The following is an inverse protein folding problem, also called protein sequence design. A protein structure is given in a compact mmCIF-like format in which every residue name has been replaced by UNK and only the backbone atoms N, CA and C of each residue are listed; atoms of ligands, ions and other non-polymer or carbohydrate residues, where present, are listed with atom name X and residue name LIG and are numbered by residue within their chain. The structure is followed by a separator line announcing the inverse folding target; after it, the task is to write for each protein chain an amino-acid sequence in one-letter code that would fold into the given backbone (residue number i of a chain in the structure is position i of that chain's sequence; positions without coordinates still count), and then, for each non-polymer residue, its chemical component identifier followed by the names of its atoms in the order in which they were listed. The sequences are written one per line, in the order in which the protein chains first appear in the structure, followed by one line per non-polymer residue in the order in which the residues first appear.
data_IF_881410805775
#
_entry.id   IF_881410805775
#
_cell.length_a   1.000
_cell.length_b   1.000
_cell.length_c   1.000
_cell.angle_alpha   90.00
_cell.angle_beta   90.00
_cell.angle_gamma   90.00
#
_symmetry.space_group_name_H-M   'P 1'
#
loop_
_entity.id
_entity.type
_entity.pdbx_description
1 polymer ?
#
# COMPACT_ATOMS: atom_id res chain seq x y z
N UNK A 1 11.71 38.60 -51.71
CA UNK A 1 12.86 38.31 -52.03
C UNK A 1 14.44 37.72 -51.65
N UNK A 2 15.01 36.53 -52.12
CA UNK A 2 15.36 35.37 -51.37
C UNK A 2 16.84 36.01 -50.41
N UNK A 3 17.22 34.77 -49.55
CA UNK A 3 18.94 34.67 -49.30
C UNK A 3 19.11 35.55 -48.17
N UNK A 4 19.90 35.01 -47.49
CA UNK A 4 20.40 33.98 -46.38
C UNK A 4 21.88 34.15 -45.68
N UNK A 5 21.98 33.75 -44.75
CA UNK A 5 22.89 33.45 -44.11
C UNK A 5 22.63 32.51 -42.71
N UNK A 6 22.99 31.11 -41.82
CA UNK A 6 23.43 30.78 -41.49
C UNK A 6 24.34 30.55 -40.72
N UNK A 7 23.84 30.32 -39.12
CA UNK A 7 24.97 30.16 -38.05
C UNK A 7 23.56 28.26 -37.88
N UNK A 8 24.39 26.86 -38.30
CA UNK A 8 25.87 26.45 -37.37
C UNK A 8 24.94 25.94 -35.84
N UNK A 9 24.38 24.70 -36.49
CA UNK A 9 24.28 23.78 -35.13
C UNK A 9 24.94 23.16 -34.15
N UNK A 10 24.36 23.53 -33.01
CA UNK A 10 25.09 22.38 -32.24
C UNK A 10 23.61 21.52 -31.14
N UNK A 11 24.40 20.53 -31.71
CA UNK A 11 23.14 19.25 -31.37
C UNK A 11 23.58 19.25 -29.54
N UNK A 12 22.20 19.60 -28.66
CA UNK A 12 22.07 19.31 -27.65
C UNK A 12 20.59 18.89 -28.03
N UNK A 13 21.07 17.34 -27.56
CA UNK A 13 20.11 16.13 -27.53
C UNK A 13 18.93 16.30 -26.26
N UNK A 14 17.61 16.89 -26.58
CA UNK A 14 16.53 17.30 -25.58
C UNK A 14 15.85 15.97 -25.75
N UNK A 15 16.27 15.34 -23.99
CA UNK A 15 15.67 13.97 -23.62
C UNK A 15 14.22 14.74 -23.78
N UNK A 16 13.16 14.41 -24.15
CA UNK A 16 11.87 14.53 -24.69
C UNK A 16 11.07 13.08 -23.40
N UNK A 17 11.45 13.54 -22.30
CA UNK A 17 10.34 13.25 -21.17
C UNK A 17 9.17 12.87 -22.02
N UNK A 18 8.76 12.07 -22.43
CA UNK A 18 7.15 11.64 -23.09
C UNK A 18 7.29 11.07 -21.58
N UNK A 19 6.07 11.65 -20.63
CA UNK A 19 5.03 10.89 -19.85
C UNK A 19 4.19 9.88 -20.59
N UNK A 20 4.73 8.66 -20.00
CA UNK A 20 3.95 7.60 -19.92
C UNK A 20 2.99 7.40 -19.17
N UNK A 21 2.19 7.42 -19.20
CA UNK A 21 1.13 7.22 -17.86
C UNK A 21 1.58 5.48 -17.60
N UNK A 22 2.28 4.96 -16.51
CA UNK A 22 2.84 4.27 -15.90
C UNK A 22 2.10 3.15 -15.44
N UNK A 23 1.39 2.75 -16.44
CA UNK A 23 0.93 1.40 -15.83
C UNK A 23 2.42 0.16 -15.03
N UNK A 24 2.27 -0.07 -14.21
CA UNK A 24 3.88 -1.02 -13.67
C UNK A 24 3.99 -2.62 -14.14
N UNK A 25 4.54 -3.03 -14.74
CA UNK A 25 5.33 -4.27 -15.35
C UNK A 25 6.58 -4.49 -15.73
N UNK A 26 7.18 -5.56 -14.46
CA UNK A 26 8.45 -5.92 -14.92
C UNK A 26 8.54 -6.90 -16.47
N UNK A 27 9.39 -6.60 -16.87
CA UNK A 27 9.98 -7.71 -18.05
C UNK A 27 11.11 -8.54 -17.64
N UNK A 28 11.19 -9.95 -18.04
CA UNK A 28 12.39 -10.93 -18.69
C UNK A 28 12.64 -11.07 -19.47
N UNK A 29 14.19 -10.43 -20.41
CA UNK A 29 14.19 -10.90 -21.64
C UNK A 29 14.22 -12.10 -22.78
N UNK A 30 13.76 -11.98 -23.68
CA UNK A 30 14.59 -12.71 -24.62
C UNK A 30 14.11 -12.60 -26.33
N UNK A 31 14.80 -12.10 -27.39
CA UNK A 31 14.87 -12.27 -28.65
C UNK A 31 13.82 -11.85 -29.46
N UNK A 32 14.64 -10.76 -30.06
CA UNK A 32 14.56 -10.14 -31.52
C UNK A 32 14.49 -10.90 -32.39
N UNK A 33 13.65 -10.48 -33.52
CA UNK A 33 13.09 -10.19 -34.84
C UNK A 33 11.99 -9.87 -35.59
N UNK A 34 12.06 -8.56 -35.82
CA UNK A 34 12.10 -7.44 -36.83
C UNK A 34 9.88 -7.91 -37.66
N UNK A 35 9.34 -6.88 -37.79
CA UNK A 35 8.54 -6.30 -38.24
C UNK A 35 7.43 -6.84 -39.30
N UNK A 36 6.56 -5.89 -39.50
CA UNK A 36 5.85 -4.82 -40.51
C UNK A 36 4.74 -4.71 -40.62
N UNK A 37 4.31 -3.06 -40.77
CA UNK A 37 3.55 -2.34 -41.29
C UNK A 37 1.99 -2.12 -40.24
N UNK A 38 1.49 -1.59 -40.53
CA UNK A 38 1.30 0.14 -41.32
C UNK A 38 -0.12 0.82 -41.13
N UNK A 39 -0.11 1.81 -41.32
CA UNK A 39 -1.79 2.87 -41.40
C UNK A 39 -2.77 2.53 -40.92
N UNK A 40 -3.27 3.94 -40.35
CA UNK A 40 -3.48 5.02 -40.48
C UNK A 40 -4.71 5.71 -40.11
N UNK A 41 -5.16 7.08 -40.09
CA UNK A 41 -5.93 8.14 -40.04
C UNK A 41 -6.62 8.37 -38.63
N UNK A 42 -7.16 8.86 -38.41
CA UNK A 42 -7.46 10.69 -38.28
C UNK A 42 -8.76 11.25 -38.56
N UNK A 43 -9.61 11.45 -37.41
CA UNK A 43 -10.34 12.82 -37.79
C UNK A 43 -10.34 13.38 -36.82
N UNK A 44 -10.26 14.82 -36.57
CA UNK A 44 -10.59 16.13 -35.97
C UNK A 44 -12.14 16.24 -36.66
N UNK A 45 -13.60 17.13 -35.58
CA UNK A 45 -13.60 18.34 -35.68
C UNK A 45 -14.64 18.60 -34.66
N UNK A 46 -14.03 19.57 -34.10
CA UNK A 46 -14.34 21.21 -33.59
C UNK A 46 -15.56 21.60 -33.33
N UNK A 47 -15.39 22.11 -31.90
CA UNK A 47 -16.40 24.12 -31.47
C UNK A 47 -18.00 23.63 -31.32
N UNK A 48 -18.01 24.37 -30.18
CA UNK A 48 -19.15 25.45 -30.11
C UNK A 48 -19.61 26.06 -28.61
N UNK A 49 -19.43 27.44 -28.72
CA UNK A 49 -19.44 28.20 -27.79
C UNK A 49 -20.55 28.61 -26.96
N UNK A 50 -20.82 29.34 -25.84
CA UNK A 50 -21.58 30.51 -25.08
C UNK A 50 -21.63 30.27 -23.46
N UNK A 51 -21.41 31.06 -22.96
CA UNK A 51 -21.82 32.06 -22.09
C UNK A 51 -23.32 32.55 -21.81
N UNK A 52 -22.83 32.82 -20.39
CA UNK A 52 -23.87 33.99 -19.88
C UNK A 52 -23.94 33.88 -18.30
N UNK A 53 -23.82 35.16 -17.90
CA UNK A 53 -23.42 35.51 -16.45
C UNK A 53 -24.62 35.74 -15.81
N UNK A 54 -24.82 36.12 -14.05
CA UNK A 54 -25.55 36.98 -13.64
C UNK A 54 -25.59 36.90 -11.95
N UNK A 55 -25.65 38.24 -11.29
CA UNK A 55 -25.27 38.07 -9.66
C UNK A 55 -26.87 38.27 -8.97
N UNK A 56 -26.33 38.33 -7.63
CA UNK A 56 -27.00 39.33 -6.80
C UNK A 56 -28.27 38.37 -6.05
N UNK A 57 -28.29 38.64 -4.63
CA UNK A 57 -27.93 39.66 -3.18
C UNK A 57 -28.48 39.42 -1.94
N UNK A 58 -28.23 39.84 -0.98
CA UNK A 58 -28.21 40.13 0.51
C UNK A 58 -29.22 39.56 1.19
N UNK A 59 -28.52 39.76 2.24
CA UNK A 59 -28.32 39.45 3.62
C UNK A 59 -30.21 39.73 5.02
N UNK A 60 -29.37 39.14 6.49
CA UNK A 60 -30.39 39.77 7.76
C UNK A 60 -30.81 38.89 8.43
N UNK A 61 -29.93 38.93 9.07
CA UNK A 61 -30.53 38.91 11.16
C UNK A 61 -31.81 37.93 11.25
N UNK A 62 -31.86 37.24 12.36
CA UNK A 62 -31.83 37.43 13.71
C UNK A 62 -31.92 36.30 14.76
N UNK A 63 -31.75 36.37 16.20
CA UNK A 63 -31.14 35.51 17.27
C UNK A 63 -32.42 35.02 17.78
N UNK A 64 -32.48 33.92 17.96
CA UNK A 64 -33.06 33.01 19.57
C UNK A 64 -32.55 32.18 19.98
N UNK A 65 -31.43 32.14 20.83
CA UNK A 65 -31.46 31.06 21.70
C UNK A 65 -32.74 30.59 22.27
N UNK A 66 -33.12 29.17 22.34
CA UNK A 66 -33.99 28.30 23.21
C UNK A 66 -33.45 26.94 23.37
N UNK A 67 -33.20 26.49 24.27
CA UNK A 67 -32.47 24.99 24.88
C UNK A 67 -33.49 23.94 23.91
N UNK A 68 -32.86 23.05 23.41
CA UNK A 68 -32.79 21.63 22.93
C UNK A 68 -32.17 20.69 23.49
N UNK A 69 -31.82 20.33 24.43
CA UNK A 69 -30.67 19.28 25.22
C UNK A 69 -31.91 18.09 25.36
N UNK A 70 -32.09 17.52 24.40
CA UNK A 70 -33.44 16.19 24.29
C UNK A 70 -32.99 15.15 23.18
N UNK A 71 -32.34 15.52 21.98
CA UNK A 71 -32.53 15.25 20.32
C UNK A 71 -31.12 14.17 20.26
N UNK A 72 -30.16 14.28 20.71
CA UNK A 72 -29.07 13.92 20.15
C UNK A 72 -29.21 12.01 20.34
N UNK A 73 -29.77 11.72 21.15
CA UNK A 73 -29.23 10.33 21.82
C UNK A 73 -30.15 9.08 20.97
N UNK A 74 -31.22 10.02 20.37
CA UNK A 74 -32.08 8.81 19.82
C UNK A 74 -31.97 8.82 18.56
N UNK A 75 -30.81 9.28 17.66
CA UNK A 75 -30.48 8.88 16.47
C UNK A 75 -29.53 7.86 15.92
N UNK A 76 -28.74 8.51 17.90
CA UNK A 76 -27.83 7.24 17.66
C UNK A 76 -27.78 5.96 18.09
N UNK A 77 -29.29 5.40 19.04
CA UNK A 77 -29.41 4.62 19.08
C UNK A 77 -30.07 3.12 17.79
N UNK A 78 -31.17 4.38 16.89
CA UNK A 78 -31.88 3.70 15.86
C UNK A 78 -30.83 3.81 14.92
N UNK A 79 -29.64 4.39 14.72
CA UNK A 79 -28.95 4.18 13.10
C UNK A 79 -27.90 2.55 13.98
N UNK A 80 -27.54 2.32 14.81
CA UNK A 80 -26.86 1.59 15.51
C UNK A 80 -27.60 -0.56 15.60
N UNK A 81 -28.94 0.00 15.89
CA UNK A 81 -29.76 -1.22 15.56
C UNK A 81 -30.15 -1.49 14.26
N UNK A 82 -30.09 -0.59 13.49
CA UNK A 82 -30.48 -0.66 11.65
C UNK A 82 -29.00 -1.04 10.97
N UNK A 83 -27.99 -0.85 11.47
CA UNK A 83 -26.27 -1.42 10.98
C UNK A 83 -26.15 -2.49 11.55
N UNK A 84 -26.77 -3.24 13.17
CA UNK A 84 -26.29 -4.51 13.04
C UNK A 84 -27.35 -5.49 12.78
N UNK A 85 -28.62 -4.74 12.28
CA UNK A 85 -29.42 -5.89 11.33
C UNK A 85 -29.26 -5.83 9.86
N UNK A 86 -28.33 -4.78 9.62
CA UNK A 86 -27.89 -4.94 8.22
C UNK A 86 -26.49 -5.57 8.14
N UNK A 87 -25.50 -5.66 9.14
CA UNK A 87 -24.37 -6.51 9.27
C UNK A 87 -24.65 -8.18 9.71
N UNK A 88 -25.92 -8.50 10.07
CA UNK A 88 -26.39 -9.66 10.20
C UNK A 88 -26.67 -10.55 8.90
N UNK A 89 -27.85 -9.10 8.16
CA UNK A 89 -27.59 -9.56 6.56
C UNK A 89 -26.85 -10.11 5.94
N UNK A 90 -25.52 -9.42 5.99
CA UNK A 90 -24.76 -9.74 5.48
C UNK A 90 -23.36 -10.54 5.32
N UNK A 91 -23.95 -11.04 7.23
CA UNK A 91 -22.82 -11.78 7.24
C UNK A 91 -21.56 -11.42 8.01
N UNK A 92 -21.25 -9.82 8.37
CA UNK A 92 -20.45 -9.22 8.56
C UNK A 92 -20.61 -9.30 10.43
N UNK A 93 -19.93 -9.29 11.55
CA UNK A 93 -19.80 -9.29 12.69
C UNK A 93 -19.95 -7.59 13.42
N UNK A 94 -20.33 -7.17 14.62
CA UNK A 94 -20.35 -6.16 14.93
C UNK A 94 -19.01 -5.76 15.36
N UNK A 95 -18.25 -6.64 16.01
CA UNK A 95 -16.76 -6.25 16.01
C UNK A 95 -16.34 -5.67 15.05
N UNK A 96 -16.53 -5.89 13.50
CA UNK A 96 -16.14 -5.54 12.20
C UNK A 96 -16.41 -4.43 11.93
N UNK A 97 -17.26 -3.84 12.56
CA UNK A 97 -17.94 -2.27 12.56
C UNK A 97 -17.29 -1.18 13.00
N UNK A 98 -16.40 -1.20 14.27
CA UNK A 98 -15.39 -0.95 14.59
C UNK A 98 -16.02 0.60 15.41
N UNK A 99 -17.33 0.48 15.87
CA UNK A 99 -18.24 1.41 16.46
C UNK A 99 -19.14 2.34 15.56
N UNK A 100 -18.53 2.34 14.04
CA UNK A 100 -18.84 3.38 12.77
C UNK A 100 -19.80 2.55 12.29
N UNK A 101 -21.27 2.65 13.63
CA UNK A 101 -22.46 2.34 12.32
C UNK A 101 -23.24 3.10 11.47
N UNK A 102 -23.33 4.96 11.51
CA UNK A 102 -23.68 5.21 10.35
C UNK A 102 -23.01 5.53 9.19
N UNK A 103 -21.56 5.16 9.19
CA UNK A 103 -20.72 5.27 8.05
C UNK A 103 -20.86 3.52 7.51
N UNK A 104 -20.86 2.66 8.32
CA UNK A 104 -21.51 1.20 7.78
C UNK A 104 -22.84 1.34 6.94
N UNK A 105 -23.66 1.91 7.55
CA UNK A 105 -25.02 1.50 6.70
C UNK A 105 -24.77 2.80 5.12
N UNK A 106 -24.14 3.48 5.37
CA UNK A 106 -23.87 4.57 3.92
C UNK A 106 -22.91 4.07 3.17
N UNK A 107 -21.85 2.88 3.17
CA UNK A 107 -20.73 2.08 2.98
C UNK A 107 -21.88 0.79 2.19
N UNK A 108 -22.41 0.64 2.86
CA UNK A 108 -23.35 -0.73 2.13
C UNK A 108 -24.56 -0.14 1.33
N UNK A 109 -25.34 0.37 1.48
CA UNK A 109 -26.10 1.38 0.89
C UNK A 109 -25.44 2.01 -0.77
N UNK A 110 -24.13 2.79 -0.76
CA UNK A 110 -23.27 2.95 -1.45
C UNK A 110 -22.78 1.62 -2.90
N UNK A 111 -22.39 0.70 -1.89
CA UNK A 111 -22.06 -0.61 -2.25
C UNK A 111 -22.96 -1.38 -3.47
N UNK A 112 -24.48 -0.95 -2.27
CA UNK A 112 -25.68 -2.02 -3.37
C UNK A 112 -26.08 -1.41 -4.41
N UNK A 113 -25.51 0.36 -4.66
CA UNK A 113 -26.16 1.20 -5.37
C UNK A 113 -25.30 1.10 -6.79
N UNK A 114 -23.98 0.59 -6.47
CA UNK A 114 -22.27 0.57 -7.76
C UNK A 114 -22.81 -0.79 -8.52
N UNK A 115 -23.49 -0.41 -9.59
CA UNK A 115 -23.81 -1.80 -10.43
C UNK A 115 -22.75 -2.45 -11.33
N UNK A 116 -21.22 -2.06 -10.71
CA UNK A 116 -19.99 -2.13 -11.79
C UNK A 116 -19.32 -3.38 -10.94
N UNK A 117 -19.70 -3.40 -9.77
CA UNK A 117 -18.94 -4.64 -8.57
C UNK A 117 -19.05 -5.85 -8.95
N UNK A 118 -20.90 -5.97 -9.13
CA UNK A 118 -20.95 -7.45 -9.54
C UNK A 118 -20.86 -8.69 -8.37
N UNK A 119 -20.00 -9.56 -8.77
CA UNK A 119 -19.58 -10.52 -7.31
C UNK A 119 -18.80 -10.40 -6.63
N UNK A 120 -18.21 -9.26 -7.53
CA UNK A 120 -16.45 -8.70 -6.34
C UNK A 120 -17.41 -8.28 -5.51
N UNK A 121 -18.67 -7.12 -5.22
CA UNK A 121 -18.93 -6.75 -3.96
C UNK A 121 -18.88 -7.07 -2.59
N UNK A 122 -18.63 -8.59 -2.50
CA UNK A 122 -18.53 -9.04 -1.34
C UNK A 122 -16.89 -8.62 -0.95
N UNK A 123 -15.62 -8.67 -1.51
CA UNK A 123 -14.69 -8.34 -1.26
C UNK A 123 -14.72 -6.78 -0.83
N UNK A 124 -15.54 -5.74 -1.47
CA UNK A 124 -15.45 -4.37 -0.72
C UNK A 124 -15.65 -4.26 -0.24
N UNK A 125 -17.07 -5.16 0.25
CA UNK A 125 -17.71 -5.23 1.56
C UNK A 125 -16.98 -5.66 2.45
N UNK A 126 -15.58 -6.30 2.62
CA UNK A 126 -14.61 -6.65 3.83
C UNK A 126 -13.58 -5.59 4.00
N UNK A 127 -13.41 -4.55 3.23
CA UNK A 127 -12.41 -3.47 3.45
C UNK A 127 -13.27 -2.73 4.55
N UNK A 128 -14.48 -2.41 4.88
CA UNK A 128 -15.42 -1.64 5.34
C UNK A 128 -14.74 -1.53 6.83
N UNK A 129 -13.36 -2.24 7.63
CA UNK A 129 -12.91 -1.92 8.88
C UNK A 129 -11.84 -1.45 8.55
N UNK A 130 -11.02 -0.93 7.83
CA UNK A 130 -9.91 -0.26 6.94
C UNK A 130 -10.89 1.24 6.69
N UNK A 131 -11.92 1.10 5.92
CA UNK A 131 -12.44 2.53 5.78
C UNK A 131 -13.21 3.28 7.31
N UNK A 132 -13.43 2.59 8.26
CA UNK A 132 -13.70 2.71 9.78
C UNK A 132 -12.56 3.13 10.43
N UNK A 133 -11.84 2.58 10.23
CA UNK A 133 -10.62 3.14 11.26
C UNK A 133 -9.80 4.24 10.88
N UNK A 134 -9.75 4.39 9.47
CA UNK A 134 -8.85 5.39 8.90
C UNK A 134 -9.53 6.78 7.63
N UNK A 135 -10.86 6.66 7.62
CA UNK A 135 -11.50 7.50 6.96
C UNK A 135 -12.26 8.73 7.24
N UNK A 136 -11.59 9.93 7.19
CA UNK A 136 -11.72 10.96 7.67
C UNK A 136 -13.52 11.97 7.36
N UNK A 137 -14.24 12.49 8.15
CA UNK A 137 -15.27 13.25 7.69
C UNK A 137 -15.11 14.23 6.34
N UNK A 138 -13.49 14.82 6.18
CA UNK A 138 -13.33 15.90 5.24
C UNK A 138 -13.40 14.87 4.14
N UNK A 139 -12.61 13.76 3.85
CA UNK A 139 -12.47 12.93 2.74
C UNK A 139 -13.93 11.65 2.39
N UNK A 140 -14.98 12.10 3.02
CA UNK A 140 -15.89 10.60 2.57
C UNK A 140 -16.39 11.03 1.48
N UNK A 141 -16.73 12.71 1.35
CA UNK A 141 -17.58 12.68 -0.10
C UNK A 141 -16.71 12.20 -1.43
N UNK A 142 -15.55 12.38 -1.25
CA UNK A 142 -14.36 11.85 -2.69
C UNK A 142 -14.58 10.08 -2.48
N UNK A 143 -14.36 9.72 -1.33
CA UNK A 143 -14.17 8.62 -1.12
C UNK A 143 -16.15 8.14 -1.64
N UNK A 144 -16.59 8.54 -1.18
CA UNK A 144 -18.15 7.65 -1.36
C UNK A 144 -18.28 8.36 -3.25
N UNK A 145 -17.62 9.15 -3.43
CA UNK A 145 -17.83 9.64 -4.89
C UNK A 145 -17.27 7.82 -6.21
N UNK A 146 -16.04 7.81 -5.24
CA UNK A 146 -14.95 6.75 -5.74
C UNK A 146 -15.99 5.58 -5.98
N UNK A 147 -16.13 5.04 -4.60
CA UNK A 147 -17.29 3.59 -4.24
C UNK A 147 -18.08 3.78 -4.82
N UNK A 148 -19.15 4.06 -5.35
CA UNK A 148 -19.62 4.51 -6.22
C UNK A 148 -19.51 4.03 -7.78
N UNK A 149 -18.34 4.25 -8.17
CA UNK A 149 -17.89 4.51 -9.75
C UNK A 149 -17.22 3.03 -9.63
N UNK A 150 -16.55 2.13 -8.69
CA UNK A 150 -15.57 1.49 -8.49
C UNK A 150 -16.25 0.30 -9.79
N UNK A 151 -15.20 0.13 -10.73
CA UNK A 151 -15.10 -1.20 -11.03
C UNK A 151 -13.85 -2.33 -10.66
N UNK A 152 -14.75 -3.97 -11.05
CA UNK A 152 -13.79 -4.71 -10.56
C UNK A 152 -13.59 -6.07 -11.48
N UNK A 153 -12.73 -6.59 -12.13
CA UNK A 153 -12.86 -6.90 -13.42
C UNK A 153 -11.68 -8.13 -13.38
N UNK A 154 -12.23 -9.66 -13.41
CA UNK A 154 -11.05 -10.59 -14.10
C UNK A 154 -10.54 -10.34 -15.18
N UNK A 155 -9.39 -10.26 -15.87
CA UNK A 155 -9.32 -10.48 -17.11
C UNK A 155 -7.60 -10.24 -17.10
N UNK A 156 -7.14 -10.12 -18.28
CA UNK A 156 -5.55 -10.19 -18.86
C UNK A 156 -5.71 -8.35 -18.53
N UNK A 157 -4.17 -8.24 -17.68
CA UNK A 157 -3.85 -7.37 -17.28
C UNK A 157 -2.55 -6.98 -18.59
N UNK A 158 -2.79 -5.54 -18.85
CA UNK A 158 -1.70 -4.48 -19.84
C UNK A 158 -0.71 -5.56 -19.58
N UNK A 159 0.10 -5.59 -18.28
CA UNK A 159 1.47 -6.08 -18.23
C UNK A 159 1.53 -7.44 -17.30
N UNK A 160 2.71 -8.24 -17.16
CA UNK A 160 2.51 -9.35 -16.59
C UNK A 160 2.30 -9.63 -15.12
N UNK A 161 1.89 -8.42 -14.15
CA UNK A 161 1.27 -8.24 -13.25
C UNK A 161 0.02 -9.41 -12.92
N UNK A 162 0.16 -9.80 -11.56
CA UNK A 162 -0.62 -10.55 -11.27
C UNK A 162 -2.20 -9.89 -11.04
N UNK A 163 -2.29 -8.45 -10.78
CA UNK A 163 -3.68 -7.60 -10.47
C UNK A 163 -2.94 -6.04 -10.51
N UNK A 164 -3.78 -5.16 -11.18
CA UNK A 164 -3.53 -3.50 -11.18
C UNK A 164 -4.33 -3.06 -10.91
N UNK A 165 -4.63 -1.83 -10.08
CA UNK A 165 -5.63 -0.97 -10.03
C UNK A 165 -5.20 0.48 -10.53
N UNK A 166 -6.19 0.57 -11.56
CA UNK A 166 -6.00 1.85 -12.42
C UNK A 166 -7.08 3.03 -11.64
N UNK A 167 -6.23 4.03 -11.21
CA UNK A 167 -6.37 4.92 -10.40
C UNK A 167 -7.66 5.91 -11.60
N UNK A 168 -7.70 6.24 -12.60
CA UNK A 168 -7.49 7.00 -14.26
C UNK A 168 -8.91 6.24 -14.37
N UNK A 169 -9.26 5.15 -14.31
CA UNK A 169 -10.39 4.22 -14.28
C UNK A 169 -11.35 3.85 -13.53
N UNK A 170 -10.74 4.41 -12.44
CA UNK A 170 -11.59 3.77 -10.93
C UNK A 170 -11.57 1.81 -10.90
N UNK A 171 -10.89 1.33 -11.49
CA UNK A 171 -10.70 -0.21 -12.23
C UNK A 171 -9.85 -1.13 -11.14
N UNK A 172 -10.47 -2.11 -10.65
CA UNK A 172 -9.13 -2.88 -10.20
C UNK A 172 -9.16 -3.86 -10.61
N UNK A 173 -8.02 -4.77 -11.42
CA UNK A 173 -8.46 -5.83 -12.54
C UNK A 173 -7.41 -6.61 -11.90
N UNK A 174 -7.78 -7.72 -12.09
CA UNK A 174 -7.01 -8.85 -11.86
C UNK A 174 -6.89 -9.73 -12.55
N UNK A 175 -5.30 -10.74 -12.91
CA UNK A 175 -4.95 -11.33 -14.02
C UNK A 175 -5.75 -12.56 -14.29
N UNK A 176 -6.52 -12.86 -15.21
CA UNK A 176 -6.81 -14.51 -14.97
C UNK A 176 -5.52 -15.12 -16.10
N UNK A 177 -4.66 -15.68 -15.52
CA UNK A 177 -3.81 -16.42 -16.35
C UNK A 177 -3.99 -17.84 -16.65
N UNK A 178 -5.25 -18.27 -16.50
CA UNK A 178 -5.57 -19.81 -16.60
C UNK A 178 -5.29 -20.12 -15.67
N UNK A 179 -4.09 -20.42 -14.45
CA UNK A 179 -4.67 -21.16 -13.59
C UNK A 179 -5.78 -21.22 -12.61
N UNK A 180 -7.20 -21.60 -12.72
CA UNK A 180 -7.60 -21.73 -12.20
C UNK A 180 -8.10 -22.95 -11.28
N UNK A 181 -6.90 -23.43 -10.65
CA UNK A 181 -6.46 -24.07 -9.25
C UNK A 181 -7.44 -23.03 -8.13
N UNK A 182 -8.15 -23.70 -7.74
CA UNK A 182 -8.53 -22.88 -6.21
C UNK A 182 -7.41 -22.19 -5.39
N UNK A 183 -6.67 -21.32 -5.85
CA UNK A 183 -5.43 -21.39 -5.24
C UNK A 183 -5.64 -19.98 -4.41
N UNK A 184 -5.01 -19.41 -3.30
CA UNK A 184 -5.11 -18.31 -2.21
C UNK A 184 -4.72 -16.75 -3.21
N UNK A 185 -3.93 -17.10 -4.36
CA UNK A 185 -3.19 -16.19 -4.64
C UNK A 185 -4.35 -14.67 -5.33
N UNK A 186 -5.16 -15.40 -5.53
CA UNK A 186 -6.30 -14.44 -6.11
C UNK A 186 -7.17 -13.63 -5.55
N UNK A 187 -7.64 -13.79 -4.04
CA UNK A 187 -7.87 -13.40 -2.68
C UNK A 187 -6.86 -12.03 -2.46
N UNK A 188 -5.68 -12.95 -2.21
CA UNK A 188 -4.65 -11.97 -1.80
C UNK A 188 -4.36 -10.91 -2.89
N UNK A 189 -3.97 -11.32 -3.99
CA UNK A 189 -3.94 -9.81 -4.80
C UNK A 189 -5.46 -8.91 -5.14
N UNK A 190 -6.23 -9.17 -4.86
CA UNK A 190 -7.39 -8.84 -4.75
C UNK A 190 -7.23 -7.79 -3.91
N UNK A 191 -7.17 -7.87 -2.41
CA UNK A 191 -7.14 -7.05 -1.84
C UNK A 191 -5.81 -6.41 -1.43
N UNK A 192 -4.75 -6.89 -2.01
CA UNK A 192 -3.52 -5.64 -2.24
C UNK A 192 -3.89 -4.68 -3.09
N UNK A 193 -4.68 -5.06 -4.20
CA UNK A 193 -5.27 -3.94 -5.53
C UNK A 193 -6.79 -3.04 -4.64
N UNK A 194 -7.01 -3.62 -4.30
CA UNK A 194 -8.25 -2.86 -3.11
C UNK A 194 -7.84 -1.79 -2.18
N UNK A 195 -6.93 -2.15 -1.37
CA UNK A 195 -5.70 -1.36 -1.04
C UNK A 195 -5.35 -0.44 -1.64
N UNK A 196 -4.56 -0.63 -2.52
CA UNK A 196 -4.85 1.24 -3.35
C UNK A 196 -6.00 1.72 -3.66
N UNK A 197 -7.13 1.01 -3.88
CA UNK A 197 -8.09 2.06 -4.12
C UNK A 197 -8.59 2.76 -2.64
N UNK A 198 -8.50 2.07 -1.70
CA UNK A 198 -8.65 2.75 -0.57
C UNK A 198 -7.62 3.93 0.03
N UNK A 199 -6.30 3.75 -0.09
CA UNK A 199 -5.15 4.59 -0.58
C UNK A 199 -5.69 5.90 -0.52
N UNK A 200 -5.60 5.84 -2.27
CA UNK A 200 -6.13 6.60 -3.69
C UNK A 200 -7.61 7.45 -2.97
N UNK A 201 -8.47 6.54 -2.38
CA UNK A 201 -9.79 7.24 -1.99
C UNK A 201 -10.05 7.91 -0.58
N UNK A 202 -9.07 7.80 -0.12
CA UNK A 202 -8.59 8.64 1.17
C UNK A 202 -7.74 9.72 0.80
N UNK A 203 -6.95 9.55 0.37
CA UNK A 203 -5.75 10.74 -0.05
C UNK A 203 -6.19 11.17 -0.98
N UNK A 204 -7.48 11.64 -1.43
CA UNK A 204 -8.19 12.41 -2.60
C UNK A 204 -7.53 12.35 -3.84
N UNK A 205 -6.85 11.68 -4.01
CA UNK A 205 -6.11 10.83 -5.35
C UNK A 205 -4.99 12.20 -5.54
N UNK A 206 -4.66 13.39 -4.53
CA UNK A 206 -3.45 14.12 -5.16
C UNK A 206 -2.50 13.91 -4.82
N UNK A 207 -1.21 13.05 -5.76
CA UNK A 207 0.10 12.32 -5.47
C UNK A 207 0.62 13.62 -6.14
N UNK A 208 1.40 14.36 -5.16
CA UNK A 208 2.25 15.04 -5.45
C UNK A 208 3.82 14.70 -6.06
N UNK A 209 4.11 15.59 -7.05
CA UNK A 209 5.46 15.23 -7.62
C UNK A 209 6.16 15.51 -6.94
N UNK A 210 7.12 14.98 -5.87
CA UNK A 210 8.53 15.40 -5.34
C UNK A 210 9.82 15.23 -6.01
N UNK A 211 10.54 16.45 -6.52
CA UNK A 211 11.95 16.31 -6.79
C UNK A 211 13.00 17.06 -5.89
N UNK A 212 14.21 16.27 -5.84
CA UNK A 212 15.09 16.95 -4.98
C UNK A 212 16.24 17.51 -6.70
N UNK A 213 16.41 18.70 -5.89
CA UNK A 213 16.90 20.25 -6.22
C UNK A 213 19.13 19.89 -6.49
N UNK A 214 19.37 18.73 -5.57
CA UNK A 214 20.75 19.07 -5.35
C UNK A 214 20.81 19.88 -3.72
N UNK A 215 19.89 20.44 -3.50
CA UNK A 215 20.23 21.23 -2.26
C UNK A 215 18.66 21.32 -1.42
N UNK A 216 17.70 20.55 -1.46
CA UNK A 216 16.52 20.73 -1.23
C UNK A 216 15.38 19.46 -1.89
N UNK A 217 14.56 19.21 -1.01
CA UNK A 217 13.36 18.58 -1.74
C UNK A 217 11.98 19.29 -1.97
N UNK A 218 11.11 18.87 -2.97
CA UNK A 218 10.74 20.30 -3.31
C UNK A 218 9.60 19.46 -4.45
N UNK A 219 8.05 19.99 -4.13
CA UNK A 219 7.17 19.65 -5.50
C UNK A 219 7.55 20.63 -6.25
N UNK A 220 6.69 19.84 -7.91
CA UNK A 220 7.05 20.36 -9.05
C UNK A 220 6.53 21.78 -8.98
N UNK A 221 5.64 22.27 -8.28
CA UNK A 221 5.00 23.53 -8.54
C UNK A 221 6.01 24.47 -7.68
N UNK A 222 6.97 24.20 -6.43
CA UNK A 222 7.65 25.37 -5.99
C UNK A 222 9.37 25.36 -6.26
N UNK A 223 9.73 24.63 -8.03
CA UNK A 223 10.66 24.76 -8.54
C UNK A 223 10.82 25.81 -9.23
N UNK A 224 12.27 26.49 -9.44
CA UNK A 224 12.33 27.39 -10.32
C UNK A 224 13.10 27.24 -11.58
N UNK A 225 12.88 28.01 -12.45
CA UNK A 225 13.22 27.42 -13.68
C UNK A 225 14.84 26.84 -13.65
N UNK A 226 15.31 27.52 -12.91
CA UNK A 226 17.02 26.78 -12.88
C UNK A 226 16.87 25.65 -12.11
N UNK A 227 16.26 25.35 -10.62
CA UNK A 227 16.16 24.08 -10.15
C UNK A 227 15.52 22.49 -11.23
N UNK A 228 14.79 23.32 -12.29
CA UNK A 228 13.95 22.18 -12.89
C UNK A 228 15.21 21.44 -13.96
N UNK A 229 16.51 22.34 -14.56
CA UNK A 229 17.04 21.69 -15.54
C UNK A 229 17.99 20.69 -14.87
N UNK A 230 17.94 20.67 -13.26
CA UNK A 230 18.84 19.73 -12.69
C UNK A 230 18.37 18.91 -11.86
N UNK A 231 16.96 19.32 -11.25
CA UNK A 231 16.50 18.54 -10.22
C UNK A 231 16.20 16.78 -11.12
N UNK A 232 16.53 16.07 -9.81
CA UNK A 232 16.03 14.79 -10.37
C UNK A 232 14.30 14.05 -9.73
N UNK A 233 13.55 13.15 -10.12
CA UNK A 233 12.76 12.70 -9.58
C UNK A 233 12.99 11.96 -8.19
N UNK A 234 11.85 11.87 -7.20
CA UNK A 234 12.14 11.47 -6.13
C UNK A 234 11.07 11.22 -5.22
N UNK A 235 10.22 10.12 -5.98
CA UNK A 235 9.13 9.54 -5.50
C UNK A 235 9.10 8.29 -4.67
N UNK A 236 8.43 7.62 -4.06
CA UNK A 236 8.32 6.82 -3.38
C UNK A 236 6.95 5.52 -3.40
N UNK A 237 7.20 4.54 -4.83
CA UNK A 237 6.55 3.48 -5.15
C UNK A 237 6.56 2.86 -3.69
N UNK A 238 7.50 2.05 -3.37
CA UNK A 238 8.02 1.37 -2.03
C UNK A 238 6.56 1.65 -0.97
N UNK A 239 6.55 2.92 -0.29
CA UNK A 239 5.69 3.16 0.40
C UNK A 239 4.05 2.59 -0.09
N UNK A 240 3.57 3.01 -1.27
CA UNK A 240 1.99 2.45 -1.68
C UNK A 240 2.62 0.98 -1.80
N UNK A 241 3.34 0.42 -2.34
CA UNK A 241 3.18 -0.86 -2.30
C UNK A 241 3.29 -1.76 -0.89
N UNK A 242 4.07 -1.42 -0.44
CA UNK A 242 4.45 -1.82 0.64
C UNK A 242 3.34 -1.47 1.80
N UNK A 243 2.52 -0.52 1.92
CA UNK A 243 1.78 -0.08 2.51
C UNK A 243 0.43 -1.21 2.20
N UNK A 244 0.14 -1.12 0.81
CA UNK A 244 -0.94 -2.06 0.68
C UNK A 244 -1.01 -3.44 1.04
N UNK A 245 0.54 -3.96 1.23
CA UNK A 245 0.81 -5.24 1.36
C UNK A 245 0.65 -5.46 2.96
N UNK A 246 1.32 -4.41 4.07
CA UNK A 246 1.21 -4.01 5.34
C UNK A 246 -0.38 -3.84 5.75
N UNK A 247 -1.29 -3.27 5.20
CA UNK A 247 -2.79 -2.79 5.89
C UNK A 247 -3.33 -4.38 5.49
N UNK A 248 -2.89 -5.19 4.31
CA UNK A 248 -3.89 -6.54 3.72
C UNK A 248 -3.48 -7.27 5.19
N UNK A 249 -2.11 -7.36 5.45
CA UNK A 249 -1.65 -8.27 6.34
C UNK A 249 -1.80 -8.10 7.75
N UNK A 250 -2.13 -6.57 7.78
CA UNK A 250 -2.59 -6.27 9.40
C UNK A 250 -4.53 -6.40 9.31
N UNK A 251 -5.30 -6.34 8.74
CA UNK A 251 -6.97 -6.37 8.94
C UNK A 251 -6.84 -7.65 8.32
N UNK A 252 -6.52 -8.30 7.18
CA UNK A 252 -6.79 -10.01 7.26
C UNK A 252 -5.69 -11.21 7.88
N UNK A 253 -4.78 -10.54 8.68
CA UNK A 253 -3.96 -11.26 9.39
C UNK A 253 -3.01 -12.51 8.27
N UNK A 254 -2.37 -11.76 7.57
CA UNK A 254 -2.26 -12.56 6.18
C UNK A 254 -0.58 -11.98 6.33
N UNK A 255 0.29 -13.02 5.20
CA UNK A 255 1.24 -12.33 5.11
C UNK A 255 1.19 -12.97 3.38
N UNK A 256 1.87 -11.37 3.17
CA UNK A 256 2.19 -10.83 1.27
C UNK A 256 3.46 -10.89 1.01
N UNK A 257 3.56 -11.78 -0.28
CA UNK A 257 4.80 -12.19 -0.59
C UNK A 257 5.10 -11.00 -1.57
N UNK A 258 4.44 -10.28 -2.06
CA UNK A 258 4.96 -9.37 -3.11
C UNK A 258 6.12 -8.50 -3.09
N UNK A 259 5.81 -7.34 -1.49
CA UNK A 259 6.64 -6.56 -1.39
C UNK A 259 6.59 -6.65 -0.16
N UNK A 260 7.09 -8.11 0.42
CA UNK A 260 7.57 -8.53 1.96
C UNK A 260 8.71 -7.24 2.33
N UNK A 261 9.72 -7.18 2.00
CA UNK A 261 10.47 -5.87 2.40
C UNK A 261 10.29 -4.99 2.89
N UNK A 262 9.17 -4.21 1.52
CA UNK A 262 8.66 -2.27 2.34
C UNK A 262 7.52 -3.02 3.13
N UNK A 263 7.14 -3.84 3.37
CA UNK A 263 5.78 -4.14 4.44
C UNK A 263 6.26 -4.13 5.65
N UNK A 264 7.61 -5.07 6.08
CA UNK A 264 8.54 -4.90 7.15
C UNK A 264 8.63 -4.12 7.16
N UNK A 265 9.55 -3.07 6.62
CA UNK A 265 10.27 -1.83 6.99
C UNK A 265 8.93 -0.73 7.83
N UNK A 266 7.87 -0.91 6.65
CA UNK A 266 7.19 -0.07 7.54
C UNK A 266 6.25 -0.44 9.18
N UNK A 267 6.46 -2.05 8.95
CA UNK A 267 6.18 -2.23 10.90
C UNK A 267 7.69 -2.14 11.65
N UNK A 268 8.37 -1.87 11.45
CA UNK A 268 9.54 -0.97 12.02
C UNK A 268 9.67 0.41 11.89
N UNK A 269 8.81 1.03 11.05
CA UNK A 269 8.18 2.21 11.20
C UNK A 269 7.19 2.40 12.39
N UNK A 270 6.24 1.35 12.05
CA UNK A 270 5.49 1.33 13.28
C UNK A 270 5.64 1.45 14.40
N UNK A 271 6.71 -0.05 14.97
CA UNK A 271 7.34 0.15 15.92
C UNK A 271 8.10 0.81 16.80
N UNK A 272 8.73 2.05 15.90
CA UNK A 272 9.71 2.73 16.28
C UNK A 272 8.51 4.00 16.66
N UNK A 273 7.96 3.98 15.78
CA UNK A 273 6.59 5.88 16.17
C UNK A 273 5.59 5.76 16.34
N UNK A 274 5.07 4.13 16.49
CA UNK A 274 3.56 3.97 16.61
C UNK A 274 2.47 4.34 15.42
N UNK A 275 1.25 3.68 15.01
CA UNK A 275 0.72 3.31 13.71
C UNK A 275 -0.14 4.25 13.08
N UNK A 276 0.23 5.53 14.00
CA UNK A 276 0.00 7.13 13.26
C UNK A 276 0.74 7.43 12.12
N UNK A 277 2.44 7.22 12.60
CA UNK A 277 3.27 7.32 11.56
C UNK A 277 2.93 7.07 10.02
N UNK A 278 2.39 5.70 10.45
CA UNK A 278 2.76 4.71 8.92
C UNK A 278 0.88 5.15 8.31
N UNK A 279 0.25 5.37 9.16
CA UNK A 279 -1.17 6.10 8.49
C UNK A 279 -0.97 7.44 7.74
N UNK A 280 -0.05 8.32 8.35
CA UNK A 280 0.78 9.59 7.30
C UNK A 280 1.18 8.93 6.23
N UNK A 281 1.95 7.77 6.44
CA UNK A 281 2.87 7.55 4.85
C UNK A 281 1.89 7.46 4.17
N UNK A 282 1.04 5.85 4.16
CA UNK A 282 0.39 5.63 3.52
C UNK A 282 -1.07 5.83 3.17
N UNK A 283 -1.93 6.58 3.77
CA UNK A 283 -2.98 7.20 3.95
C UNK A 283 -2.90 9.04 2.81
N UNK A 284 -1.49 9.45 3.18
CA UNK A 284 -1.01 10.98 2.51
C UNK A 284 -1.18 10.90 1.06
N UNK A 285 -1.62 12.06 0.56
CA UNK A 285 -1.60 13.00 -0.63
C UNK A 285 -0.33 12.92 -0.95
N UNK A 286 0.73 12.77 0.47
CA UNK A 286 2.27 13.99 0.26
C UNK A 286 2.81 12.31 0.73
N UNK A 287 2.62 11.04 0.90
CA UNK A 287 3.80 10.35 1.01
C UNK A 287 5.10 10.27 1.05
N UNK A 288 5.49 10.94 -0.32
CA UNK A 288 7.37 10.67 -0.39
C UNK A 288 7.51 12.13 0.34
N UNK A 289 6.95 13.59 0.87
CA UNK A 289 7.47 14.06 1.65
C UNK A 289 7.28 13.53 2.97
N UNK A 290 6.28 13.10 3.28
CA UNK A 290 6.16 12.91 4.80
C UNK A 290 6.99 11.71 4.95
N UNK A 291 7.56 11.10 4.46
CA UNK A 291 8.98 9.97 4.36
C UNK A 291 9.82 10.80 4.39
N UNK A 292 10.13 11.56 3.96
CA UNK A 292 11.16 12.34 3.73
C UNK A 292 11.82 13.69 4.86
N UNK A 293 10.21 13.95 5.25
CA UNK A 293 10.43 14.54 6.53
C UNK A 293 11.19 13.40 8.08
N UNK A 294 10.27 12.73 7.49
CA UNK A 294 10.65 11.83 8.71
C UNK A 294 12.15 11.38 8.69
N UNK A 295 12.56 11.28 7.56
CA UNK A 295 14.35 10.84 7.94
C UNK A 295 14.61 12.26 7.84
N UNK A 296 14.81 13.41 7.44
CA UNK A 296 15.34 14.37 7.93
C UNK A 296 15.31 14.96 9.39
N UNK A 297 14.18 14.77 10.16
CA UNK A 297 13.58 14.59 11.64
C UNK A 297 14.61 14.36 12.55
N UNK A 298 15.00 12.43 11.49
CA UNK A 298 16.02 11.98 12.48
C UNK A 298 17.12 12.25 12.09
N UNK A 299 17.55 13.35 11.44
CA UNK A 299 19.22 14.00 11.27
C UNK A 299 19.39 13.00 10.43
N UNK A 300 19.02 12.79 9.05
CA UNK A 300 19.50 11.62 8.23
C UNK A 300 20.00 12.76 6.57
N UNK A 301 20.79 12.98 5.98
CA UNK A 301 21.17 14.10 4.85
C UNK A 301 20.62 13.55 3.52
N UNK A 302 20.11 14.92 3.59
CA UNK A 302 19.19 14.81 1.67
C UNK A 302 20.35 13.78 0.45
N UNK A 303 21.21 13.87 0.81
CA UNK A 303 22.42 12.89 -0.18
C UNK A 303 22.12 11.40 0.62
N UNK A 304 21.84 10.82 1.62
CA UNK A 304 21.57 9.58 1.94
C UNK A 304 20.06 9.08 1.91
N UNK A 305 19.11 10.12 2.30
CA UNK A 305 17.66 10.13 1.87
C UNK A 305 17.37 9.99 0.39
N UNK A 306 18.12 10.58 -0.76
CA UNK A 306 17.88 10.11 -1.64
C UNK A 306 18.23 8.78 -2.97
N UNK A 307 19.26 8.52 -1.58
CA UNK A 307 19.93 7.36 -2.31
C UNK A 307 18.65 6.51 -1.78
N UNK A 308 18.28 6.80 -0.58
CA UNK A 308 17.45 5.63 0.01
C UNK A 308 15.92 5.64 -0.72
N UNK A 309 15.41 6.34 -1.23
CA UNK A 309 14.44 6.45 -2.34
C UNK A 309 14.63 5.67 -3.53
N UNK A 310 15.81 5.90 -4.07
CA UNK A 310 16.36 5.06 -5.26
C UNK A 310 16.28 3.56 -4.70
N UNK A 311 17.02 3.33 -3.64
CA UNK A 311 17.11 1.78 -3.48
C UNK A 311 15.89 1.47 -3.37
N UNK A 312 15.20 1.73 -2.64
CA UNK A 312 13.97 0.97 -2.01
C UNK A 312 13.23 0.80 -2.79
N UNK A 313 12.77 2.08 -3.85
CA UNK A 313 12.35 1.87 -5.30
C UNK A 313 12.39 0.81 -6.19
N UNK A 314 14.04 0.48 -5.97
CA UNK A 314 14.71 -0.70 -6.62
C UNK A 314 14.36 -1.98 -6.04
N UNK A 315 13.91 -2.03 -4.80
CA UNK A 315 14.06 -2.97 -4.35
C UNK A 315 12.59 -3.48 -4.42
N UNK A 316 11.37 -2.19 -4.33
CA UNK A 316 9.97 -2.52 -4.70
C UNK A 316 9.47 -3.16 -6.17
N UNK A 317 10.85 -2.61 -7.22
CA UNK A 317 10.64 -2.15 -8.64
C UNK A 317 11.99 -2.75 -9.26
N UNK A 318 12.50 -3.64 -10.14
CA UNK A 318 13.97 -4.08 -10.12
C UNK A 318 14.26 -3.30 -11.61
N UNK A 319 13.11 -2.43 -12.09
CA UNK A 319 13.53 -1.44 -13.06
C UNK A 319 13.77 0.09 -12.66
N UNK A 320 14.29 0.30 -11.84
CA UNK A 320 13.70 1.29 -11.27
C UNK A 320 15.89 1.83 -10.89
N UNK A 321 16.15 3.01 -11.24
CA UNK A 321 17.48 3.04 -11.35
C UNK A 321 18.06 2.83 -9.94
N UNK A 322 19.24 2.09 -9.95
CA UNK A 322 20.04 1.60 -8.45
C UNK A 322 20.90 2.60 -8.46
N UNK A 323 20.89 3.56 -7.57
CA UNK A 323 21.67 5.03 -7.05
C UNK A 323 23.41 4.51 -7.13
N UNK A 324 24.14 5.05 -7.07
CA UNK A 324 25.86 4.84 -7.40
C UNK A 324 26.56 4.56 -5.26
N UNK A 325 25.18 4.41 -4.62
CA UNK A 325 25.38 4.84 -3.30
C UNK A 325 24.66 3.88 -3.12
N UNK A 326 24.18 2.56 -2.55
CA UNK A 326 22.71 1.62 -2.55
C UNK A 326 22.74 2.17 -0.66
N UNK A 327 21.66 2.18 -0.35
CA UNK A 327 21.31 2.16 1.02
C UNK A 327 20.40 1.47 1.73
N UNK A 328 20.54 0.24 2.29
CA UNK A 328 20.00 -0.88 3.09
C UNK A 328 19.19 -0.32 4.16
N UNK A 329 17.54 -0.83 3.65
CA UNK A 329 16.30 -0.46 4.48
C UNK A 329 16.67 -0.84 6.23
N UNK A 330 17.56 -2.27 6.57
CA UNK A 330 18.26 -2.25 7.54
C UNK A 330 18.39 -0.94 8.36
N UNK A 331 20.08 -0.17 7.52
CA UNK A 331 20.23 0.92 8.06
C UNK A 331 19.68 2.02 8.38
N UNK A 332 18.85 2.51 7.24
CA UNK A 332 17.35 3.26 7.51
C UNK A 332 16.90 3.26 8.88
N UNK A 333 16.21 1.96 9.07
CA UNK A 333 15.47 1.60 10.14
C UNK A 333 16.40 1.81 11.91
N UNK A 334 17.63 1.71 11.77
CA UNK A 334 18.21 1.82 12.53
C UNK A 334 18.69 2.70 12.82
N UNK A 335 19.03 4.05 12.23
CA UNK A 335 19.24 5.62 11.83
C UNK A 335 17.68 6.18 12.72
N UNK A 336 17.19 5.74 12.18
CA UNK A 336 15.53 6.00 13.04
C UNK A 336 14.93 5.42 13.91
N UNK A 337 15.42 4.26 14.56
CA UNK A 337 15.32 3.91 15.81
C UNK A 337 16.23 4.41 16.89
N UNK A 338 17.62 4.96 16.26
CA UNK A 338 18.36 5.46 17.26
C UNK A 338 18.46 6.97 17.70
N UNK A 339 17.62 7.24 16.82
CA UNK A 339 17.37 8.91 16.65
C UNK A 339 15.91 9.42 17.62
N UNK A 340 14.92 7.91 17.56
CA UNK A 340 13.66 8.17 18.50
C UNK A 340 13.68 7.20 20.01
N UNK A 341 14.56 6.53 20.03
CA UNK A 341 14.72 5.50 21.32
C UNK A 341 15.58 5.04 21.77
N UNK A 342 16.98 6.03 20.98
CA UNK A 342 18.66 5.86 21.25
C UNK A 342 19.27 4.25 20.71
N UNK A 343 20.26 4.44 21.25
CA UNK A 343 21.34 3.48 20.88
C UNK A 343 21.04 1.51 21.19
N UNK A 344 19.50 1.29 21.80
CA UNK A 344 19.67 -0.11 22.57
C UNK A 344 19.09 -0.94 21.47
N UNK A 345 19.14 -0.71 20.39
CA UNK A 345 18.37 -1.14 19.71
C UNK A 345 18.92 -2.97 18.94
N UNK A 346 19.77 -3.36 19.53
CA UNK A 346 20.28 -4.62 19.35
C UNK A 346 19.76 -5.07 20.64
N UNK A 347 19.38 -4.91 21.94
CA UNK A 347 18.82 -5.92 22.56
C UNK A 347 17.43 -5.91 22.23
N UNK A 348 16.75 -5.26 21.61
CA UNK A 348 14.86 -5.19 21.30
C UNK A 348 14.79 -6.19 20.57
N UNK A 349 14.31 -7.01 20.79
CA UNK A 349 14.50 -8.67 19.95
C UNK A 349 12.98 -8.41 18.91
N UNK A 350 12.18 -7.80 19.54
CA UNK A 350 10.99 -6.84 18.16
C UNK A 350 11.56 -6.54 17.22
N UNK A 351 12.46 -5.53 17.58
CA UNK A 351 12.89 -4.86 16.63
C UNK A 351 13.72 -5.37 15.92
N UNK A 352 14.49 -6.40 16.20
CA UNK A 352 15.77 -6.81 15.71
C UNK A 352 15.15 -8.05 14.76
N UNK A 353 13.70 -8.89 14.85
CA UNK A 353 12.92 -9.63 13.99
C UNK A 353 12.50 -9.14 12.95
N UNK A 354 12.22 -7.59 12.96
CA UNK A 354 11.93 -7.13 11.72
C UNK A 354 13.22 -6.91 10.92
N UNK A 355 14.28 -6.81 11.18
CA UNK A 355 15.32 -6.26 10.55
C UNK A 355 15.60 -7.98 10.03
N UNK A 356 15.69 -8.83 10.61
CA UNK A 356 16.13 -10.08 10.15
C UNK A 356 15.14 -10.49 8.92
N UNK A 357 14.07 -9.87 8.85
CA UNK A 357 12.48 -10.17 8.17
C UNK A 357 12.77 -9.42 6.88
N UNK A 358 13.70 -8.55 7.13
CA UNK A 358 13.79 -7.52 5.87
C UNK A 358 14.88 -8.44 5.27
N UNK A 359 16.02 -8.51 5.70
CA UNK A 359 17.64 -8.97 5.11
C UNK A 359 16.97 -10.26 4.73
N UNK A 360 16.46 -11.16 5.37
CA UNK A 360 15.92 -12.36 4.75
C UNK A 360 14.91 -12.26 3.21
N UNK A 361 14.63 -11.07 3.13
CA UNK A 361 13.89 -11.46 1.90
C UNK A 361 14.83 -10.43 1.00
N UNK A 362 15.60 -9.80 1.38
CA UNK A 362 16.12 -8.93 0.19
C UNK A 362 17.57 -9.93 -0.18
N UNK A 363 17.01 -9.75 -1.72
CA UNK A 363 18.27 -10.13 -2.25
C UNK A 363 19.50 -9.50 -3.33
N UNK A 364 19.55 -8.31 -2.79
CA UNK A 364 20.85 -7.62 -3.37
C UNK A 364 21.32 -7.80 -2.18
N UNK A 365 23.50 -7.54 -2.68
CA UNK A 365 23.96 -7.44 -1.66
C UNK A 365 24.82 -5.76 -1.65
N UNK A 366 24.13 -5.08 -0.69
CA UNK A 366 24.84 -3.47 -0.72
C UNK A 366 25.64 -3.54 0.60
N UNK A 367 26.32 -2.77 0.82
CA UNK A 367 27.43 -2.85 1.92
C UNK A 367 26.67 -2.05 3.00
N UNK A 368 26.89 -2.63 4.21
CA UNK A 368 26.11 -2.36 5.16
C UNK A 368 27.07 -1.12 5.98
N UNK A 369 25.72 0.42 6.49
CA UNK A 369 26.74 1.34 6.52
C UNK A 369 26.94 1.26 8.72
N UNK A 370 25.78 0.08 9.27
CA UNK A 370 26.06 -0.29 10.48
C UNK A 370 26.33 -1.80 10.28
N UNK A 371 27.99 -1.78 10.43
CA UNK A 371 28.91 -3.08 9.75
C UNK A 371 28.28 -4.20 10.77
N UNK A 372 27.82 -3.85 11.94
CA UNK A 372 27.46 -4.97 12.95
C UNK A 372 26.00 -6.19 12.72
N UNK A 373 25.62 -5.40 11.63
CA UNK A 373 24.51 -6.28 10.93
C UNK A 373 24.63 -7.59 10.44
N UNK A 374 25.61 -7.29 9.71
CA UNK A 374 26.59 -8.38 9.24
C UNK A 374 26.15 -9.10 9.92
N UNK A 375 26.84 -9.37 11.29
CA UNK A 375 27.13 -10.40 12.19
C UNK A 375 25.70 -10.91 13.01
N UNK A 376 24.66 -10.03 12.75
CA UNK A 376 23.90 -10.15 13.70
C UNK A 376 22.32 -10.50 12.84
N UNK A 377 22.31 -10.36 12.02
CA UNK A 377 21.14 -10.29 11.03
C UNK A 377 21.41 -12.15 10.65
N UNK A 378 19.84 -12.51 10.77
CA UNK A 378 19.47 -14.03 10.44
C UNK A 378 19.52 -14.14 8.82
N UNK A 379 20.15 -14.93 7.99
CA UNK A 379 20.21 -15.06 6.62
C UNK A 379 18.71 -16.02 6.51
N UNK A 380 18.26 -16.33 4.86
CA UNK A 380 17.01 -16.64 4.93
C UNK A 380 16.69 -18.42 5.12
N UNK A 381 17.99 -19.07 4.89
CA UNK A 381 17.92 -20.69 5.79
C UNK A 381 18.01 -20.79 7.43
N UNK A 382 18.51 -19.32 8.11
CA UNK A 382 18.20 -19.27 9.70
C UNK A 382 16.82 -19.36 9.82
N UNK A 383 16.42 -18.23 8.97
CA UNK A 383 15.10 -17.51 9.51
C UNK A 383 13.85 -18.82 8.77
N UNK A 384 14.36 -19.72 8.39
CA UNK A 384 13.65 -20.74 7.45
C UNK A 384 13.31 -22.23 8.91
N UNK A 385 14.87 -22.01 9.34
CA UNK A 385 14.96 -22.86 10.76
C UNK A 385 13.95 -22.33 12.07
N UNK A 386 14.20 -21.02 11.95
CA UNK A 386 13.62 -20.57 13.18
C UNK A 386 11.91 -20.58 13.18
N UNK A 387 11.40 -20.76 12.00
CA UNK A 387 10.31 -20.54 11.59
C UNK A 387 9.54 -22.44 11.93
N UNK A 388 10.32 -23.01 11.54
CA UNK A 388 10.13 -24.64 11.42
C UNK A 388 10.35 -25.06 13.17
N UNK A 389 10.97 -24.50 14.00
CA UNK A 389 11.22 -24.45 15.46
C UNK A 389 10.19 -23.77 16.29
N UNK A 390 9.46 -23.15 15.60
CA UNK A 390 8.16 -22.23 16.14
C UNK A 390 7.15 -23.18 16.19
N UNK A 391 7.06 -23.21 14.41
CA UNK A 391 5.79 -24.69 14.14
C UNK A 391 5.78 -25.75 14.95
N UNK A 392 7.14 -26.38 15.03
CA UNK A 392 7.02 -27.73 15.93
C UNK A 392 6.70 -27.83 17.17
N UNK A 393 6.61 -26.24 17.89
CA UNK A 393 6.10 -26.18 18.96
C UNK A 393 4.36 -26.15 19.18
N UNK A 394 4.02 -25.65 18.41
CA UNK A 394 2.46 -25.26 17.80
C UNK A 394 1.72 -26.96 17.59
N UNK A 395 2.37 -27.58 16.49
CA UNK A 395 1.98 -29.16 15.71
C UNK A 395 2.78 -29.32 15.30
N UNK A 396 3.12 -30.86 15.85
CA UNK A 396 4.22 -31.92 14.95
C UNK A 396 3.58 -32.66 13.86
N UNK A 397 2.78 -31.88 13.75
CA UNK A 397 1.65 -32.67 12.41
C UNK A 397 1.75 -31.49 11.11
N UNK A 398 2.61 -30.08 11.15
CA UNK A 398 1.73 -29.47 10.48
C UNK A 398 2.95 -29.42 9.11
N UNK A 399 3.19 -30.39 8.04
CA UNK A 399 4.23 -30.33 6.58
C UNK A 399 4.95 -28.95 7.07
N UNK A 400 6.10 -28.99 7.55
CA UNK A 400 7.19 -27.92 7.65
C UNK A 400 7.10 -27.08 6.06
N UNK A 401 7.21 -27.90 5.36
CA UNK A 401 7.28 -27.53 3.88
C UNK A 401 5.89 -26.59 3.47
N UNK A 402 5.23 -26.16 4.06
CA UNK A 402 3.54 -25.37 4.09
C UNK A 402 3.66 -23.98 4.18
N UNK A 403 5.03 -23.45 5.51
CA UNK A 403 5.27 -22.29 5.57
C UNK A 403 6.69 -21.62 4.74
N UNK A 404 6.42 -20.80 4.17
CA UNK A 404 8.01 -20.01 3.91
C UNK A 404 8.77 -19.74 5.23
N UNK A 405 7.95 -18.64 6.08
CA UNK A 405 8.81 -18.16 7.36
C UNK A 405 8.10 -17.19 8.10
N UNK A 406 7.61 -17.39 9.19
CA UNK A 406 6.92 -16.29 10.19
C UNK A 406 7.01 -14.88 9.84
N UNK A 407 6.31 -14.20 9.78
CA UNK A 407 6.17 -12.67 9.29
C UNK A 407 5.90 -12.09 10.63
N UNK A 408 6.56 -11.27 11.05
CA UNK A 408 5.94 -9.98 12.26
C UNK A 408 4.58 -9.12 11.98
N UNK A 409 3.52 -9.30 12.38
CA UNK A 409 2.79 -8.45 12.34
C UNK A 409 2.60 -7.84 13.68
N UNK A 410 2.03 -6.49 13.77
CA UNK A 410 1.64 -5.48 15.20
C UNK A 410 0.05 -5.31 14.87
N UNK A 411 -0.32 -5.98 15.52
CA UNK A 411 -1.92 -5.74 16.24
C UNK A 411 -2.25 -5.15 17.06
N UNK A 412 -3.18 -4.44 17.52
CA UNK A 412 -3.17 -3.21 19.00
C UNK A 412 -1.69 -2.79 19.76
N UNK A 413 -0.48 -2.56 18.80
CA UNK A 413 0.58 -2.40 19.08
C UNK A 413 1.69 -3.52 19.84
N UNK A 414 0.87 -4.73 19.31
CA UNK A 414 1.31 -5.92 20.15
C UNK A 414 2.41 -6.49 18.92
N UNK A 415 3.54 -7.28 18.88
CA UNK A 415 3.91 -7.98 17.99
C UNK A 415 3.08 -9.42 18.02
N UNK A 416 3.08 -9.90 16.97
CA UNK A 416 2.75 -11.73 16.46
C UNK A 416 3.26 -11.83 15.24
N UNK A 417 3.75 -13.38 15.26
CA UNK A 417 4.38 -14.30 14.36
C UNK A 417 3.00 -14.54 13.37
N UNK A 418 3.12 -14.21 12.43
CA UNK A 418 1.90 -14.78 11.00
C UNK A 418 2.86 -15.61 10.32
N UNK A 419 2.11 -16.55 9.65
CA UNK A 419 2.26 -17.50 8.77
C UNK A 419 0.95 -17.87 7.99
N UNK A 420 0.86 -17.55 6.27
CA UNK A 420 0.37 -18.33 5.32
C UNK A 420 0.01 -20.14 5.70
N UNK A 421 -0.58 -20.71 5.90
CA UNK A 421 -0.59 -22.54 6.16
C UNK A 421 -1.48 -22.28 4.09
N UNK A 422 0.02 -22.98 3.54
CA UNK A 422 -0.19 -23.60 2.01
C UNK A 422 -0.85 -25.18 2.66
N UNK A 423 -2.31 -25.84 2.98
CA UNK A 423 -2.48 -27.12 3.04
C UNK A 423 -2.29 -27.63 2.17
N UNK A 424 -1.03 -28.65 1.69
CA UNK A 424 -1.03 -29.95 0.49
C UNK A 424 -2.03 -30.84 1.41
N UNK A 425 -3.19 -31.35 -0.12
CA UNK A 425 -3.53 -32.51 -0.63
C UNK A 425 -4.74 -33.23 0.82
N UNK A 426 -4.49 -33.25 2.07
CA UNK A 426 -5.34 -33.86 2.83
C UNK A 426 -6.26 -33.98 3.95
N UNK A 427 -7.12 -31.97 3.88
CA UNK A 427 -7.78 -31.71 4.45
C UNK A 427 -8.96 -31.70 3.42
N UNK A 428 -10.45 -31.66 3.55
CA UNK A 428 -11.46 -31.67 2.96
C UNK A 428 -11.57 -30.52 2.86
N UNK A 429 -10.98 -29.18 3.19
CA UNK A 429 -11.48 -27.79 2.34
C UNK A 429 -9.72 -27.28 2.28
N UNK A 430 -10.05 -26.60 1.15
CA UNK A 430 -8.98 -25.81 0.54
C UNK A 430 -9.37 -24.27 1.50
N UNK A 431 -9.76 -24.15 2.29
CA UNK A 431 -9.55 -22.81 3.70
C UNK A 431 -8.18 -22.18 3.73
N UNK A 432 -7.40 -21.19 3.21
CA UNK A 432 -6.22 -20.15 3.19
C UNK A 432 -6.45 -20.03 4.93
N UNK A 433 -5.50 -21.24 5.47
CA UNK A 433 -5.54 -20.56 7.21
C UNK A 433 -4.20 -19.82 7.07
N UNK A 434 -4.06 -18.63 8.04
CA UNK A 434 -3.53 -18.06 8.63
C UNK A 434 -2.89 -18.01 9.78
N UNK A 435 -2.00 -18.10 10.29
CA UNK A 435 -1.16 -19.50 11.50
C UNK A 435 -1.00 -18.09 12.46
N UNK A 436 -1.85 -17.39 13.45
CA UNK A 436 -1.27 -16.13 14.34
C UNK A 436 -0.95 -17.29 15.65
N UNK A 437 0.37 -16.43 16.24
CA UNK A 437 1.39 -16.96 16.85
C UNK A 437 2.08 -15.78 17.76
N UNK A 438 0.94 -15.46 19.14
CA UNK A 438 1.79 -14.66 20.17
C UNK A 438 2.82 -15.54 20.37
N UNK A 439 4.01 -14.44 20.34
CA UNK A 439 5.35 -14.75 20.59
C UNK A 439 6.56 -14.18 21.20
N UNK A 440 6.67 -15.19 22.56
CA UNK A 440 7.80 -14.16 24.03
C UNK A 440 9.17 -14.28 23.18
N UNK A 441 8.99 -13.00 22.09
CA UNK A 441 10.60 -12.51 21.51
C UNK A 441 11.84 -12.49 22.72
N UNK A 442 11.69 -12.37 23.93
CA UNK A 442 12.55 -12.32 25.21
C UNK A 442 13.00 -14.02 25.40
N UNK A 443 12.23 -14.67 25.54
CA UNK A 443 12.44 -16.00 26.00
C UNK A 443 12.17 -17.32 24.92
N UNK A 444 12.30 -16.25 23.32
CA UNK A 444 11.77 -17.73 22.24
C UNK A 444 10.71 -18.97 22.53
N UNK A 445 9.59 -18.24 23.64
CA UNK A 445 8.89 -19.23 23.27
C UNK A 445 7.35 -18.86 22.91
N UNK A 446 6.33 -19.79 22.65
CA UNK A 446 5.10 -19.39 22.06
C UNK A 446 4.27 -19.69 23.07
N UNK A 447 3.46 -18.54 23.53
CA UNK A 447 2.14 -18.18 24.36
C UNK A 447 1.36 -19.09 24.17
N UNK A 448 0.64 -18.63 22.79
CA UNK A 448 -0.82 -19.21 22.51
C UNK A 448 -0.90 -18.78 20.74
N UNK A 449 -1.25 -19.55 20.06
CA UNK A 449 -1.83 -19.19 18.58
C UNK A 449 -3.23 -19.24 18.15
N UNK A 450 -3.40 -19.13 17.27
CA UNK A 450 -4.70 -19.20 16.59
C UNK A 450 -4.68 -19.46 15.15
N UNK A 451 -5.71 -19.71 15.02
CA UNK A 451 -5.72 -20.37 13.09
C UNK A 451 -6.93 -19.59 12.78
N UNK A 452 -6.37 -18.69 11.89
CA UNK A 452 -7.35 -17.24 11.78
C UNK A 452 -7.60 -17.88 10.11
N UNK A 453 -9.30 -18.54 10.06
CA UNK A 453 -9.89 -18.38 8.59
C UNK A 453 -10.29 -17.33 7.94
N UNK A 454 -9.87 -16.89 7.69
CA UNK A 454 -11.12 -15.48 7.09
C UNK A 454 -12.19 -15.77 6.36
N UNK A 455 -12.87 -15.10 6.51
CA UNK A 455 -14.30 -15.36 6.30
C UNK A 455 -14.46 -15.19 5.14
N UNK A 456 -13.76 -15.95 3.71
CA UNK A 456 -14.01 -14.84 2.49
C UNK A 456 -14.85 -15.11 1.74
N UNK A 457 -14.99 -14.17 0.79
CA UNK A 457 -15.75 -13.96 -0.35
C UNK A 457 -16.17 -15.68 -1.05
N UNK A 458 -16.17 -16.24 -1.56
CA UNK A 458 -15.82 -17.69 -2.07
C UNK A 458 -16.12 -17.56 -3.41
N UNK A 459 -14.73 -17.54 -4.30
CA UNK A 459 -14.37 -17.42 -5.48
C UNK A 459 -15.94 -18.05 -5.94
N UNK A 460 -16.92 -16.89 -6.65
CA UNK A 460 -18.12 -17.70 -7.54
C UNK A 460 -17.45 -17.47 -8.97
N UNK A 461 -17.08 -18.94 -9.45
CA UNK A 461 -16.95 -19.44 -10.78
C UNK A 461 -18.24 -18.95 -11.64
#
# INVERSE_FOLDING_TARGET
MFRSQRVRSAFVAGVLVLSILSGTGCKKSDGTKETSGSRSKSSETTVGSSVSDSESSEAKDSSSMTQETAEETSGSEDAKQDALTRAQELGVKEEELHGEYALFLRYTDCLDQNPNLGTLKDYVLHLFPVVADHLEPDDESFFFQNLSSLRAEIGETSTPSAGEFYAGDNLVLINDKGDTSESGINYTVMYHELMHFIDFSISAGDRSYVYYTGTRFAHAADLTDQEWEKCVPAETDFITEGGADYYTGKYYRKTMVGYDTPASFLSGIEWIYGEETVDRLFFSADSTMEFIRLLEDAGISDQKILDSLFTFNHEAYSWHVLPDHPVRMEDVLVDLYESRKGSGWKEDKVFMQILNEIHACTVEDYPFAHEELKELLLDYPAMEKMSADVLNRIDQRTPQELVRFFKLILLDGKAYLAADLFTSYEFDRNEAISLIVEYDFEKGEVLSYDYYVPDYPKWIN
#
